data_IF_141392617877
#
_entry.id   IF_141392617877
#
_cell.length_a   1.000
_cell.length_b   1.000
_cell.length_c   1.000
_cell.angle_alpha   90.00
_cell.angle_beta   90.00
_cell.angle_gamma   90.00
#
_symmetry.space_group_name_H-M   'P 1'
#
loop_
_entity.id
_entity.type
_entity.pdbx_description
1 polymer ?
#
# COMPACT_ATOMS: atom_id res chain seq x y z
N UNK A 1 -0.10 17.79 -6.81
CA UNK A 1 0.76 17.75 -5.76
C UNK A 1 0.01 17.04 -4.73
N UNK A 2 -0.07 15.07 -4.95
CA UNK A 2 -0.68 14.51 -3.75
C UNK A 2 -0.61 14.55 -2.64
N UNK A 3 -1.59 14.46 -1.11
CA UNK A 3 -1.36 14.59 -0.10
C UNK A 3 -1.25 13.46 0.66
N UNK A 4 -1.01 13.17 2.20
CA UNK A 4 -0.84 12.17 2.70
C UNK A 4 -2.38 11.41 2.82
N UNK A 5 -2.79 12.24 3.31
CA UNK A 5 -4.59 12.11 3.30
C UNK A 5 -4.99 11.30 2.16
N UNK A 6 -4.71 11.45 0.85
CA UNK A 6 -5.35 11.16 -0.63
C UNK A 6 -4.94 9.72 -0.40
N UNK A 7 -3.16 9.21 0.04
CA UNK A 7 -2.58 8.03 -0.25
C UNK A 7 -3.29 7.04 0.88
N UNK A 8 -3.75 7.74 2.37
CA UNK A 8 -4.48 6.83 3.24
C UNK A 8 -5.88 6.56 2.98
N UNK A 9 -6.35 7.37 2.23
CA UNK A 9 -8.12 7.51 1.55
C UNK A 9 -7.96 6.09 0.66
N UNK A 10 -7.12 6.16 -0.43
CA UNK A 10 -6.98 5.07 -1.16
C UNK A 10 -6.70 3.85 -0.85
N UNK A 11 -5.54 4.11 0.30
CA UNK A 11 -5.21 2.25 0.69
C UNK A 11 -6.71 2.16 1.98
N UNK A 12 -7.53 3.06 2.29
CA UNK A 12 -8.64 2.48 3.06
C UNK A 12 -9.64 1.82 2.65
N UNK A 13 -9.80 2.70 1.10
CA UNK A 13 -10.88 2.39 -0.07
C UNK A 13 -10.82 0.74 -1.10
N UNK A 14 -9.32 0.53 -1.11
CA UNK A 14 -8.91 -0.52 -1.76
C UNK A 14 -8.62 -1.56 -0.79
N UNK A 15 -8.59 -1.60 -0.18
CA UNK A 15 -7.85 -2.23 1.70
C UNK A 15 -8.97 -3.70 1.00
N UNK A 16 -10.35 -3.65 1.38
CA UNK A 16 -11.32 -5.11 0.69
C UNK A 16 -10.53 -6.07 -0.51
N UNK A 17 -10.66 -4.91 -1.52
CA UNK A 17 -9.56 -5.53 -3.10
C UNK A 17 -8.99 -6.25 -2.45
N UNK A 18 -7.74 -5.90 -1.74
CA UNK A 18 -5.97 -6.26 -1.75
C UNK A 18 -5.92 -7.19 -0.44
N UNK A 19 -7.21 -7.58 0.18
CA UNK A 19 -7.38 -8.45 1.40
C UNK A 19 -6.22 -7.79 2.45
N UNK A 20 -5.67 -6.30 2.64
CA UNK A 20 -5.01 -5.83 3.33
C UNK A 20 -5.69 -5.76 4.68
N UNK A 21 -5.05 -6.24 5.53
CA UNK A 21 -5.16 -6.43 7.01
C UNK A 21 -4.79 -4.87 7.92
N UNK A 22 -3.56 -5.21 7.96
CA UNK A 22 -2.95 -3.44 8.40
C UNK A 22 -2.01 -2.73 7.31
N UNK A 23 -1.45 -2.06 7.57
CA UNK A 23 -0.57 -1.02 6.84
C UNK A 23 0.33 -0.45 7.65
N UNK A 24 1.79 -0.11 7.15
CA UNK A 24 2.61 1.05 7.64
C UNK A 24 3.15 2.01 7.26
N UNK A 25 3.28 3.34 7.04
CA UNK A 25 3.96 4.06 6.33
C UNK A 25 5.22 4.67 6.97
N UNK A 26 6.35 4.15 7.11
CA UNK A 26 7.50 4.67 7.44
C UNK A 26 8.40 5.78 6.71
N UNK A 27 8.66 7.09 6.46
CA UNK A 27 9.10 7.73 5.85
C UNK A 27 8.59 7.10 4.37
N UNK A 28 9.37 7.39 3.15
CA UNK A 28 8.62 6.82 2.08
C UNK A 28 8.72 5.74 1.63
N UNK A 29 8.40 4.53 2.76
CA UNK A 29 8.12 3.06 2.80
C UNK A 29 6.95 2.91 3.15
N UNK A 30 6.31 1.73 2.89
CA UNK A 30 4.84 1.59 3.05
C UNK A 30 5.47 -0.24 3.07
N UNK A 31 4.76 -0.55 4.05
CA UNK A 31 4.31 -2.03 4.63
C UNK A 31 3.48 -2.39 4.28
N UNK A 32 2.72 -3.88 3.64
CA UNK A 32 1.25 -3.90 3.78
C UNK A 32 1.45 -5.44 4.09
N UNK A 33 0.79 -5.63 5.59
CA UNK A 33 -0.13 -6.85 5.44
C UNK A 33 -1.01 -7.25 4.89
N UNK A 34 -1.13 -8.87 4.27
CA UNK A 34 -2.39 -8.81 3.76
C UNK A 34 -3.22 -10.22 4.21
N UNK A 35 -4.67 -10.42 4.03
CA UNK A 35 -4.39 -12.03 4.42
C UNK A 35 -3.87 -13.19 3.49
N UNK A 36 -3.57 -14.20 3.87
CA UNK A 36 -2.89 -15.08 3.02
C UNK A 36 -3.15 -15.52 1.35
N UNK A 37 -2.20 -15.71 0.48
CA UNK A 37 -2.94 -15.66 -0.66
C UNK A 37 -2.76 -14.19 -1.60
N UNK A 38 -3.02 -13.01 -0.88
CA UNK A 38 -2.69 -11.78 -1.77
C UNK A 38 -1.58 -11.16 -1.67
N UNK A 39 -0.08 -11.52 -1.39
CA UNK A 39 0.87 -10.91 -1.18
C UNK A 39 1.11 -10.49 -2.43
N UNK A 40 0.91 -11.41 -3.40
CA UNK A 40 1.49 -11.08 -4.70
C UNK A 40 0.52 -9.47 -5.47
N UNK A 41 -0.81 -9.70 -5.18
CA UNK A 41 -1.68 -8.55 -5.34
C UNK A 41 -1.38 -7.58 -5.07
N UNK A 42 -0.69 -7.35 -3.51
CA UNK A 42 -0.43 -6.40 -2.44
C UNK A 42 1.02 -5.68 -2.80
N UNK A 43 1.87 -6.38 -3.81
CA UNK A 43 3.01 -6.12 -3.96
C UNK A 43 2.63 -5.44 -5.23
N UNK A 44 1.62 -5.67 -6.41
CA UNK A 44 1.53 -5.11 -7.79
C UNK A 44 0.57 -3.40 -6.95
N UNK A 45 0.31 -3.48 -5.88
CA UNK A 45 -0.37 -2.74 -5.14
C UNK A 45 0.48 -1.59 -5.22
N UNK A 46 1.47 -1.81 -3.85
CA UNK A 46 2.32 -1.19 -3.96
C UNK A 46 3.12 -0.47 -4.82
N UNK A 47 3.74 -0.95 -6.04
CA UNK A 47 3.92 -0.47 -7.60
C UNK A 47 2.86 0.77 -7.88
N UNK A 48 1.53 0.35 -7.86
CA UNK A 48 0.78 1.47 -8.60
C UNK A 48 0.51 2.25 -7.26
N UNK A 49 0.97 2.38 -6.09
CA UNK A 49 0.93 2.87 -5.11
C UNK A 49 1.96 3.98 -5.24
N UNK A 50 3.14 3.65 -5.74
CA UNK A 50 4.58 4.32 -5.73
C UNK A 50 4.54 5.19 -7.33
N UNK A 51 3.84 4.84 -7.87
CA UNK A 51 3.68 5.27 -9.30
C UNK A 51 2.35 6.89 -8.95
N UNK A 52 0.69 6.65 -8.55
CA UNK A 52 0.18 7.35 -8.40
C UNK A 52 1.23 8.76 -7.07
N UNK A 53 1.72 8.32 -5.99
CA UNK A 53 1.79 8.73 -5.20
C UNK A 53 3.54 9.00 -4.75
N UNK A 54 5.00 9.09 -6.09
CA UNK A 54 6.03 9.10 -6.00
C UNK A 54 6.62 10.10 -4.86
N UNK A 55 6.20 11.08 -4.57
CA UNK A 55 6.11 12.00 -3.80
C UNK A 55 6.49 11.76 -2.41
N UNK A 56 5.12 10.69 -2.17
CA UNK A 56 5.48 10.58 -0.91
C UNK A 56 5.48 8.89 -0.20
N UNK A 57 5.71 8.10 -1.33
CA UNK A 57 6.24 6.45 -1.34
C UNK A 57 6.95 6.77 -2.36
N UNK A 58 7.81 5.71 -2.50
CA UNK A 58 8.85 4.92 -3.50
C UNK A 58 9.29 3.71 -3.02
N UNK A 59 8.81 2.67 -2.42
CA UNK A 59 9.37 1.84 -2.25
C UNK A 59 8.45 1.29 -0.89
N UNK A 60 8.08 -0.31 -1.04
CA UNK A 60 7.71 -1.06 -0.08
C UNK A 60 7.80 -2.81 -0.20
N UNK A 61 7.06 -3.09 0.87
CA UNK A 61 7.15 -5.02 0.83
C UNK A 61 5.47 -5.34 1.33
N UNK A 62 5.21 -6.33 0.65
CA UNK A 62 4.08 -7.16 1.04
C UNK A 62 4.28 -8.27 1.88
N UNK A 63 3.51 -8.88 2.69
CA UNK A 63 3.41 -9.74 3.99
C UNK A 63 2.44 -10.24 4.49
N UNK A 64 1.73 -11.75 3.97
CA UNK A 64 0.96 -12.70 5.13
C UNK A 64 1.05 -12.64 6.21
N UNK A 65 -0.05 -12.85 7.20
CA UNK A 65 -0.33 -13.94 8.07
C UNK A 65 0.29 -15.37 7.20
#
# INVERSE_FOLDING_TARGET
>A
MNTRDELIKKIEEDKQIYGIESYEIVGRSISIKTKEGFEEVATVYIAELNDQFPDLINGGNATSD
#
